data_IF_638585020994
#
_entry.id   IF_638585020994
#
_cell.length_a   1.000
_cell.length_b   1.000
_cell.length_c   1.000
_cell.angle_alpha   90.00
_cell.angle_beta   90.00
_cell.angle_gamma   90.00
#
_symmetry.space_group_name_H-M   'P 1'
#
loop_
_entity.id
_entity.type
_entity.pdbx_description
1 polymer ?
#
# COMPACT_ATOMS: atom_id res chain seq x y z
N UNK A 1 -18.47 -16.54 -24.43
CA UNK A 1 -17.90 -16.72 -23.40
C UNK A 1 -16.75 -15.52 -23.88
N UNK A 2 -17.24 -14.19 -22.88
CA UNK A 2 -15.80 -13.49 -23.19
C UNK A 2 -15.38 -13.13 -22.47
N UNK A 3 -13.90 -13.82 -22.33
CA UNK A 3 -12.68 -13.92 -21.35
C UNK A 3 -12.59 -12.49 -20.97
N UNK A 4 -12.40 -12.53 -19.23
CA UNK A 4 -12.55 -11.10 -18.41
C UNK A 4 -10.93 -10.82 -18.58
N UNK A 5 -10.18 -10.68 -19.96
CA UNK A 5 -9.32 -9.89 -20.04
C UNK A 5 -8.48 -8.61 -19.30
N UNK A 6 -9.47 -8.04 -18.18
CA UNK A 6 -9.13 -7.16 -17.74
C UNK A 6 -8.56 -7.20 -16.04
N UNK A 7 -8.67 -8.85 -15.88
CA UNK A 7 -7.48 -9.08 -14.37
C UNK A 7 -6.60 -8.72 -13.97
N UNK A 8 -6.02 -8.33 -13.17
CA UNK A 8 -4.73 -7.68 -12.68
C UNK A 8 -4.16 -8.69 -12.22
N UNK A 9 -2.53 -9.34 -12.78
CA UNK A 9 -1.59 -10.21 -12.96
C UNK A 9 -0.23 -9.85 -12.76
N UNK A 10 0.83 -10.84 -12.45
CA UNK A 10 2.04 -10.60 -12.03
C UNK A 10 2.84 -9.46 -13.25
N UNK A 11 2.37 -10.00 -13.86
CA UNK A 11 2.98 -8.85 -15.63
C UNK A 11 2.38 -7.62 -15.36
N UNK A 12 1.17 -7.14 -14.99
CA UNK A 12 0.61 -5.83 -14.99
C UNK A 12 1.30 -5.46 -13.81
N UNK A 13 1.90 -5.86 -12.79
CA UNK A 13 2.55 -5.44 -11.68
C UNK A 13 3.71 -5.07 -11.95
N UNK A 14 4.53 -5.45 -12.99
CA UNK A 14 5.50 -5.79 -13.03
C UNK A 14 5.66 -4.34 -14.23
N UNK A 15 5.06 -4.07 -15.11
CA UNK A 15 4.51 -2.86 -15.93
C UNK A 15 4.25 -1.63 -15.04
N UNK A 16 3.15 -1.61 -14.15
CA UNK A 16 2.94 -0.79 -13.33
C UNK A 16 3.96 -0.50 -12.22
N UNK A 17 4.70 -1.22 -11.85
CA UNK A 17 5.97 -0.53 -11.14
C UNK A 17 7.55 0.19 -12.14
N UNK A 18 7.41 -0.20 -13.07
CA UNK A 18 8.40 0.53 -14.11
C UNK A 18 7.69 1.67 -14.42
N UNK A 19 6.45 2.00 -15.29
CA UNK A 19 5.91 2.33 -15.49
C UNK A 19 4.98 3.36 -14.81
N UNK A 20 4.25 3.15 -13.72
CA UNK A 20 3.22 3.58 -13.07
C UNK A 20 3.51 4.78 -12.88
N UNK A 21 4.60 5.53 -13.11
CA UNK A 21 5.10 6.91 -12.26
C UNK A 21 4.46 7.78 -13.73
N UNK A 22 4.00 7.46 -15.10
CA UNK A 22 4.21 8.30 -16.26
C UNK A 22 2.36 8.22 -16.25
N UNK A 23 1.75 6.78 -15.69
CA UNK A 23 0.23 6.51 -15.97
C UNK A 23 -0.72 7.24 -15.04
N UNK A 24 -0.02 7.57 -14.03
CA UNK A 24 -1.10 8.18 -12.54
C UNK A 24 -1.12 10.22 -12.40
N UNK A 25 -1.80 10.56 -12.85
CA UNK A 25 -1.54 11.90 -12.99
C UNK A 25 -2.01 12.72 -11.63
N UNK A 26 -0.88 13.65 -10.88
CA UNK A 26 -0.71 14.15 -9.85
C UNK A 26 -1.00 13.32 -8.58
N UNK A 27 0.21 12.41 -8.68
CA UNK A 27 0.29 11.00 -7.66
C UNK A 27 0.62 11.29 -6.64
N UNK A 28 1.35 12.27 -6.78
CA UNK A 28 2.44 13.19 -5.47
C UNK A 28 1.45 13.88 -4.48
N UNK A 29 0.51 14.46 -5.67
CA UNK A 29 -0.35 15.48 -4.73
C UNK A 29 -1.35 14.47 -4.27
N UNK A 30 -1.86 13.57 -4.62
CA UNK A 30 -2.55 12.35 -3.98
C UNK A 30 -2.16 12.36 -3.05
N UNK A 31 -0.84 11.69 -3.09
CA UNK A 31 -0.32 11.04 -1.20
C UNK A 31 -0.02 11.92 -0.85
N UNK A 32 0.18 13.23 -1.00
CA UNK A 32 0.19 14.41 0.16
C UNK A 32 -1.12 14.90 0.79
N UNK A 33 -2.18 14.80 -0.06
CA UNK A 33 -3.55 14.66 0.24
C UNK A 33 -3.62 13.95 1.73
N UNK A 34 -3.72 12.94 1.05
CA UNK A 34 -4.09 11.84 2.04
C UNK A 34 -3.06 11.62 3.63
N UNK A 35 -1.32 11.61 3.25
CA UNK A 35 -0.65 11.61 4.37
C UNK A 35 -1.01 13.43 5.18
N UNK A 36 -1.76 14.24 4.40
CA UNK A 36 -2.28 15.37 5.03
C UNK A 36 -3.68 14.75 5.98
N UNK A 37 -4.50 14.03 5.53
CA UNK A 37 -5.82 13.62 6.25
C UNK A 37 -5.63 12.93 7.73
N UNK A 38 -4.72 12.38 7.65
CA UNK A 38 -4.23 11.32 8.73
C UNK A 38 -3.93 11.96 10.23
N UNK A 39 -4.67 11.57 10.93
CA UNK A 39 -4.60 12.27 12.49
C UNK A 39 -3.92 12.16 13.10
N UNK A 40 -3.58 13.56 13.87
CA UNK A 40 -2.31 13.94 14.66
C UNK A 40 -2.21 13.20 16.02
N UNK A 41 -2.32 12.13 15.40
CA UNK A 41 -1.76 10.80 16.62
C UNK A 41 -0.95 10.25 16.96
N UNK A 42 -0.23 9.70 18.10
CA UNK A 42 0.90 8.58 18.43
C UNK A 42 0.76 7.81 19.05
N UNK A 43 0.77 6.90 19.22
CA UNK A 43 1.47 5.72 17.85
C UNK A 43 0.16 5.96 16.71
N UNK A 44 0.65 5.86 15.39
CA UNK A 44 -0.47 5.55 14.43
C UNK A 44 -0.42 4.07 13.71
N UNK A 45 -1.50 3.31 13.37
CA UNK A 45 -1.93 2.66 12.88
C UNK A 45 -2.43 2.43 11.76
N UNK A 46 -1.71 2.40 10.42
CA UNK A 46 -2.57 2.68 9.53
C UNK A 46 -2.52 0.95 8.51
N UNK A 47 -3.96 0.64 8.07
CA UNK A 47 -4.16 -0.58 7.07
C UNK A 47 -4.36 0.00 5.61
N UNK A 48 -3.64 -0.22 4.71
CA UNK A 48 -3.15 0.25 3.93
C UNK A 48 -3.49 -0.88 2.44
N UNK A 49 -5.07 -0.93 2.31
CA UNK A 49 -5.10 -2.32 1.04
C UNK A 49 -4.93 -1.86 -0.27
N UNK A 50 -4.67 -2.68 -1.05
CA UNK A 50 -3.96 -2.26 -2.17
C UNK A 50 -2.63 -1.68 -2.24
N UNK A 51 -1.70 -1.93 -1.68
CA UNK A 51 -0.72 -0.67 -1.25
C UNK A 51 0.47 -0.52 -2.54
N UNK A 52 -0.06 -1.61 -3.42
CA UNK A 52 1.02 -1.40 -4.82
C UNK A 52 2.31 -1.55 -4.46
N UNK A 53 3.16 -0.81 -5.04
CA UNK A 53 4.52 -1.02 -4.76
C UNK A 53 5.13 0.15 -3.80
N UNK A 54 4.18 -0.16 -2.86
CA UNK A 54 4.63 1.02 -1.18
C UNK A 54 4.36 2.38 -1.51
N UNK A 55 4.29 3.19 -2.45
CA UNK A 55 4.56 4.85 -2.07
C UNK A 55 4.09 5.63 -1.93
N UNK A 56 2.45 5.47 -1.01
CA UNK A 56 1.73 6.12 -0.12
C UNK A 56 2.27 5.25 1.47
N UNK A 57 2.90 4.23 1.37
CA UNK A 57 3.35 3.56 2.62
C UNK A 57 4.86 4.26 3.01
N UNK A 58 5.62 4.65 1.92
CA UNK A 58 7.06 5.67 2.06
C UNK A 58 6.32 7.00 2.31
N UNK A 59 5.53 7.28 1.98
CA UNK A 59 5.34 8.92 2.27
C UNK A 59 4.86 8.61 3.82
N UNK A 60 3.53 8.05 4.57
CA UNK A 60 3.28 8.15 5.15
C UNK A 60 4.46 7.58 6.81
N UNK A 61 5.15 6.70 6.15
CA UNK A 61 6.41 6.64 7.33
C UNK A 61 7.32 7.74 7.36
N UNK A 62 7.30 8.20 6.19
CA UNK A 62 8.32 9.36 6.38
C UNK A 62 7.69 10.55 7.39
N UNK A 63 6.37 10.97 7.29
CA UNK A 63 5.99 11.87 7.61
C UNK A 63 5.30 11.83 9.23
N UNK A 64 5.45 10.68 9.31
CA UNK A 64 5.05 9.47 11.38
C UNK A 64 5.92 9.10 11.39
N UNK A 65 7.05 9.33 12.27
CA UNK A 65 8.10 8.20 12.84
C UNK A 65 7.62 7.45 13.90
N UNK A 66 6.19 7.26 14.07
CA UNK A 66 5.96 6.37 15.09
C UNK A 66 4.92 5.33 13.95
N UNK A 67 4.48 5.89 13.05
CA UNK A 67 3.10 4.90 12.17
C UNK A 67 4.22 4.13 12.02
N UNK A 68 3.01 2.59 12.46
CA UNK A 68 2.97 1.33 11.65
C UNK A 68 2.03 1.41 10.54
N UNK A 69 2.32 0.84 9.40
CA UNK A 69 1.90 0.30 7.92
C UNK A 69 1.73 -1.08 7.98
N UNK A 70 0.24 -1.19 7.87
CA UNK A 70 0.30 -2.26 7.33
C UNK A 70 -0.68 -2.62 5.53
N UNK A 71 1.05 -2.94 4.99
CA UNK A 71 0.10 -2.72 3.58
C UNK A 71 -0.02 -4.44 2.97
N UNK A 72 -1.14 -3.83 2.30
CA UNK A 72 -2.19 -5.36 2.16
C UNK A 72 -2.26 -4.82 0.44
N UNK A 73 -1.76 -6.12 -0.25
CA UNK A 73 -1.65 -6.49 -1.57
C UNK A 73 -1.69 -7.70 -2.02
N UNK A 74 -2.62 -8.16 -3.26
CA UNK A 74 -2.81 -9.30 -3.84
C UNK A 74 -1.81 -10.01 -4.60
N UNK A 75 -0.58 -8.56 -4.94
CA UNK A 75 0.50 -8.98 -6.09
C UNK A 75 1.46 -9.22 -5.00
N UNK A 76 2.20 -10.63 -4.99
CA UNK A 76 3.67 -10.54 -4.36
C UNK A 76 4.81 -10.03 -4.96
N UNK A 77 4.80 -9.15 -6.49
CA UNK A 77 5.62 -8.42 -6.34
C UNK A 77 5.57 -7.06 -6.14
N UNK A 78 4.20 -6.90 -6.12
CA UNK A 78 3.55 -5.31 -5.47
C UNK A 78 4.02 -5.07 -3.78
N UNK A 79 4.16 -6.38 -3.59
CA UNK A 79 4.66 -6.41 -1.93
C UNK A 79 6.27 -6.52 -1.84
N UNK A 80 6.50 -7.33 -2.37
CA UNK A 80 8.04 -7.45 -2.57
C UNK A 80 9.06 -5.95 -2.98
N UNK A 81 8.18 -5.22 -4.00
CA UNK A 81 8.25 -4.25 -4.69
C UNK A 81 8.17 -2.81 -3.18
N UNK A 82 7.35 -2.94 -2.06
CA UNK A 82 7.17 -2.27 -0.89
C UNK A 82 7.98 -2.39 -0.16
N UNK A 83 8.31 -3.54 0.23
CA UNK A 83 8.73 -4.14 1.22
C UNK A 83 10.67 -3.30 0.83
N UNK A 84 10.93 -3.58 -0.40
CA UNK A 84 12.10 -2.53 -0.64
C UNK A 84 12.30 -1.72 -0.47
N UNK A 85 11.22 -0.81 -0.86
CA UNK A 85 10.99 0.75 -0.80
C UNK A 85 10.49 0.96 0.63
N UNK A 86 10.53 0.15 1.44
CA UNK A 86 10.29 0.74 2.58
C UNK A 86 11.19 -0.14 3.43
N UNK A 87 12.32 -0.65 3.15
CA UNK A 87 13.21 -1.14 3.95
C UNK A 87 14.09 -0.47 5.29
N UNK A 88 14.25 0.58 4.66
CA UNK A 88 14.62 2.24 5.89
C UNK A 88 13.90 1.74 7.12
N UNK A 89 12.65 1.64 7.06
CA UNK A 89 11.55 2.13 8.25
C UNK A 89 11.46 0.85 8.86
N UNK A 90 12.28 0.07 8.88
CA UNK A 90 12.84 -1.17 9.42
C UNK A 90 11.13 -2.24 9.67
N UNK A 91 10.74 -2.32 10.83
CA UNK A 91 9.63 -3.16 11.01
C UNK A 91 8.27 -2.55 11.17
N UNK A 92 8.10 -1.56 10.83
CA UNK A 92 7.37 -0.21 10.73
C UNK A 92 6.60 -0.67 9.35
N UNK A 93 6.67 -1.20 8.40
CA UNK A 93 6.10 -1.98 7.39
C UNK A 93 5.89 -2.73 7.62
N UNK A 94 4.48 -3.48 7.34
CA UNK A 94 3.98 -4.83 7.49
C UNK A 94 3.27 -5.53 6.70
N UNK A 95 4.19 -5.95 5.33
CA UNK A 95 3.28 -6.66 4.16
C UNK A 95 2.28 -7.56 4.48
N UNK A 96 1.59 -7.84 3.70
CA UNK A 96 0.58 -9.00 3.75
C UNK A 96 -0.06 -9.56 2.50
N UNK A 97 -0.17 -10.21 1.77
CA UNK A 97 -0.93 -10.66 0.74
C UNK A 97 -2.35 -10.91 1.25
N UNK A 98 -3.30 -10.65 -0.15
CA UNK A 98 -4.61 -10.36 0.36
C UNK A 98 -5.59 -10.25 -0.63
N UNK A 99 -6.63 -11.27 -0.36
CA UNK A 99 -8.12 -10.89 -1.59
C UNK A 99 -8.71 -9.83 -1.24
N UNK A 100 -8.88 -8.73 -1.32
CA UNK A 100 -9.51 -7.64 -2.03
C UNK A 100 -11.31 -8.27 -1.67
N UNK A 101 -11.45 -9.33 -2.90
CA UNK A 101 -12.92 -9.89 -2.78
C UNK A 101 -13.61 -10.95 -1.56
N UNK A 102 -12.35 -11.08 -0.79
CA UNK A 102 -12.85 -11.50 0.81
C UNK A 102 -13.23 -10.54 1.59
N UNK A 103 -13.55 -10.83 2.88
CA UNK A 103 -14.14 -10.18 3.96
C UNK A 103 -13.51 -10.61 4.90
N UNK A 104 -12.40 -11.30 4.83
CA UNK A 104 -11.14 -11.37 5.89
C UNK A 104 -10.16 -9.97 6.00
N UNK A 105 -10.21 -8.94 5.58
CA UNK A 105 -9.02 -7.54 5.85
C UNK A 105 -10.49 -7.11 6.66
N UNK A 106 -11.64 -6.87 6.49
CA UNK A 106 -12.24 -6.29 7.53
C UNK A 106 -11.78 -6.64 9.20
N UNK A 107 -11.50 -7.70 9.22
CA UNK A 107 -10.71 -7.99 11.02
C UNK A 107 -9.47 -8.47 11.37
N UNK A 108 -8.79 -7.00 10.67
CA UNK A 108 -7.32 -7.69 11.18
C UNK A 108 -6.47 -8.07 12.43
N UNK A 109 -5.78 -8.37 12.40
CA UNK A 109 -4.90 -9.21 13.53
C UNK A 109 -4.49 -7.80 14.81
N UNK A 110 -4.63 -6.50 14.22
CA UNK A 110 -4.53 -5.13 14.87
C UNK A 110 -5.59 -4.29 14.58
N UNK A 111 -5.46 -3.08 15.21
CA UNK A 111 -6.78 -2.07 15.72
C UNK A 111 -6.43 -1.21 14.88
N UNK A 112 -6.94 -0.75 13.63
CA UNK A 112 -6.47 0.19 12.65
C UNK A 112 -7.24 1.44 13.12
N UNK A 113 -6.66 2.27 13.24
CA UNK A 113 -6.57 4.02 14.00
C UNK A 113 -7.66 4.46 12.98
N UNK A 114 -8.29 5.01 13.17
CA UNK A 114 -9.68 5.25 12.23
C UNK A 114 -9.54 7.26 12.83
#
# INVERSE_FOLDING_TARGET
MTENTNQWDEETSETFIDYGRYMVPERERQMAIMVALLPERTPLSVLELCCGEGLLADEILRARSEAIVHGYDGSARMLAAAATRTAWAGPRFIPQEFDLGSPDWRQPDFRPDA
#
